data_IF_782260414528
#
_entry.id   IF_782260414528
#
_cell.length_a   1.000
_cell.length_b   1.000
_cell.length_c   1.000
_cell.angle_alpha   90.00
_cell.angle_beta   90.00
_cell.angle_gamma   90.00
#
_symmetry.space_group_name_H-M   'P 1'
#
loop_
_entity.id
_entity.type
_entity.pdbx_description
1 polymer ?
#
# COMPACT_ATOMS: atom_id res chain seq x y z
N UNK A 1 -63.42 -23.05 -10.87
CA UNK A 1 -62.57 -23.54 -11.76
C UNK A 1 -61.66 -24.18 -10.64
N UNK A 2 -60.86 -25.48 -11.18
CA UNK A 2 -60.31 -26.28 -10.55
C UNK A 2 -58.98 -24.99 -10.08
N UNK A 3 -58.84 -25.61 -8.42
CA UNK A 3 -57.29 -24.81 -8.49
C UNK A 3 -56.12 -24.71 -9.01
N UNK A 4 -55.76 -25.55 -9.37
CA UNK A 4 -54.38 -25.60 -10.54
C UNK A 4 -54.95 -24.77 -11.74
N UNK A 5 -56.17 -24.34 -12.06
CA UNK A 5 -56.32 -23.39 -12.90
C UNK A 5 -55.77 -22.16 -12.75
N UNK A 6 -56.64 -21.98 -11.72
CA UNK A 6 -56.18 -20.02 -10.47
C UNK A 6 -54.73 -20.34 -10.59
N UNK A 7 -53.91 -21.50 -10.41
CA UNK A 7 -52.26 -21.10 -9.76
C UNK A 7 -51.71 -21.14 -11.49
N UNK A 8 -52.38 -21.53 -12.68
CA UNK A 8 -51.48 -21.35 -13.73
C UNK A 8 -52.04 -20.57 -14.26
N UNK A 9 -52.79 -19.76 -14.24
CA UNK A 9 -53.18 -18.33 -14.49
C UNK A 9 -52.81 -17.41 -13.58
N UNK A 10 -52.46 -17.23 -12.18
CA UNK A 10 -51.49 -16.64 -11.36
C UNK A 10 -50.23 -16.82 -12.04
N UNK A 11 -49.52 -17.43 -12.32
CA UNK A 11 -48.29 -17.73 -12.34
C UNK A 11 -48.06 -17.55 -14.21
N UNK A 12 -49.06 -17.28 -15.02
CA UNK A 12 -48.91 -16.58 -16.59
C UNK A 12 -48.99 -15.18 -16.62
N UNK A 13 -49.82 -14.71 -15.89
CA UNK A 13 -49.94 -13.48 -15.22
C UNK A 13 -48.87 -12.90 -14.69
N UNK A 14 -47.62 -13.18 -13.48
CA UNK A 14 -47.25 -12.75 -13.16
C UNK A 14 -45.75 -12.82 -13.79
N UNK A 15 -45.56 -14.03 -14.98
CA UNK A 15 -44.50 -14.13 -15.86
C UNK A 15 -44.98 -13.20 -16.93
N UNK A 16 -46.02 -12.67 -17.58
CA UNK A 16 -45.94 -11.61 -18.64
C UNK A 16 -45.97 -10.28 -17.92
N UNK A 17 -46.82 -9.88 -16.71
CA UNK A 17 -46.84 -8.59 -16.03
C UNK A 17 -45.19 -8.24 -15.64
N UNK A 18 -44.33 -9.15 -15.47
CA UNK A 18 -42.86 -8.87 -14.91
C UNK A 18 -42.06 -9.06 -15.79
N UNK A 19 -42.17 -9.45 -17.16
CA UNK A 19 -41.52 -10.35 -18.29
C UNK A 19 -40.20 -9.02 -18.54
N UNK A 20 -40.27 -8.02 -18.32
CA UNK A 20 -39.32 -7.02 -18.37
C UNK A 20 -38.30 -6.89 -17.09
N UNK A 21 -38.59 -7.55 -15.98
CA UNK A 21 -38.18 -7.21 -15.24
C UNK A 21 -37.04 -8.60 -15.08
N UNK A 22 -37.65 -9.68 -15.53
CA UNK A 22 -36.84 -11.18 -15.85
C UNK A 22 -35.93 -11.24 -16.67
N UNK A 23 -36.34 -10.07 -17.79
CA UNK A 23 -35.18 -10.25 -19.08
C UNK A 23 -33.80 -9.80 -18.55
N UNK A 24 -34.02 -8.38 -17.82
CA UNK A 24 -33.15 -7.14 -17.35
C UNK A 24 -32.25 -8.37 -16.06
N UNK A 25 -32.91 -8.82 -15.06
CA UNK A 25 -32.28 -9.42 -14.58
C UNK A 25 -31.61 -10.79 -14.95
N UNK A 26 -32.14 -11.47 -15.71
CA UNK A 26 -31.42 -12.72 -16.69
C UNK A 26 -29.85 -11.82 -17.21
N UNK A 27 -30.11 -10.93 -18.02
CA UNK A 27 -28.99 -10.33 -18.59
C UNK A 27 -28.26 -10.13 -17.83
N UNK A 28 -28.30 -8.86 -16.82
CA UNK A 28 -27.49 -8.73 -15.91
C UNK A 28 -27.04 -9.84 -15.11
N UNK A 29 -27.43 -10.99 -15.01
CA UNK A 29 -27.06 -11.89 -14.45
C UNK A 29 -25.50 -12.92 -15.29
N UNK A 30 -25.81 -12.40 -16.15
CA UNK A 30 -25.19 -13.08 -17.69
C UNK A 30 -24.12 -12.12 -17.89
N UNK A 31 -24.09 -11.05 -17.73
CA UNK A 31 -23.53 -10.10 -17.94
C UNK A 31 -22.46 -9.79 -17.06
N UNK A 32 -22.60 -9.76 -15.77
CA UNK A 32 -22.15 -9.94 -14.57
C UNK A 32 -21.32 -10.57 -14.30
N UNK A 33 -21.42 -12.08 -14.81
CA UNK A 33 -20.44 -13.21 -14.70
C UNK A 33 -19.59 -13.31 -15.55
N UNK A 34 -19.88 -12.73 -16.96
CA UNK A 34 -19.00 -12.21 -17.94
C UNK A 34 -17.90 -11.22 -17.35
N UNK A 35 -18.42 -10.51 -16.85
CA UNK A 35 -17.02 -9.17 -16.88
C UNK A 35 -16.55 -9.42 -15.48
N UNK A 36 -17.17 -9.81 -14.62
CA UNK A 36 -15.92 -10.36 -13.37
C UNK A 36 -14.77 -11.79 -13.99
N UNK A 37 -15.65 -12.59 -14.68
CA UNK A 37 -14.47 -13.19 -15.24
C UNK A 37 -13.70 -12.79 -16.29
N UNK A 38 -13.94 -11.50 -17.52
CA UNK A 38 -12.85 -11.35 -17.86
C UNK A 38 -11.90 -9.98 -17.01
N UNK A 39 -12.39 -9.34 -15.93
CA UNK A 39 -11.74 -8.63 -14.96
C UNK A 39 -10.45 -9.53 -14.46
N UNK A 40 -10.94 -10.59 -13.96
CA UNK A 40 -10.41 -11.38 -13.25
C UNK A 40 -9.04 -11.77 -13.85
N UNK A 41 -9.77 -12.76 -15.16
CA UNK A 41 -8.70 -13.16 -16.10
C UNK A 41 -7.26 -12.12 -16.83
N UNK A 42 -7.86 -10.78 -16.89
CA UNK A 42 -6.84 -9.64 -17.34
C UNK A 42 -5.91 -9.59 -15.99
N UNK A 43 -6.46 -9.49 -14.82
CA UNK A 43 -5.61 -9.10 -13.47
C UNK A 43 -4.57 -10.18 -13.32
N UNK A 44 -5.25 -11.95 -13.55
CA UNK A 44 -4.35 -12.71 -13.56
C UNK A 44 -3.08 -12.54 -14.57
N UNK A 45 -3.53 -12.22 -15.59
CA UNK A 45 -2.24 -12.20 -16.61
C UNK A 45 -1.72 -11.19 -16.30
N UNK A 46 -1.75 -10.18 -15.74
CA UNK A 46 -0.73 -8.86 -15.61
C UNK A 46 -0.23 -9.40 -13.86
N UNK A 47 -0.57 -10.29 -13.46
CA UNK A 47 0.32 -10.82 -11.92
C UNK A 47 1.57 -11.77 -12.34
N UNK A 48 1.00 -12.58 -13.48
CA UNK A 48 1.69 -13.55 -13.44
C UNK A 48 2.51 -13.48 -14.68
N UNK A 49 2.93 -11.89 -15.23
CA UNK A 49 3.82 -11.62 -15.96
C UNK A 49 4.46 -10.63 -15.23
N UNK A 50 3.92 -10.02 -13.66
CA UNK A 50 4.94 -9.97 -13.03
C UNK A 50 6.21 -10.16 -12.41
N UNK A 51 7.35 -9.85 -11.54
CA UNK A 51 8.24 -10.54 -11.01
C UNK A 51 7.64 -10.71 -9.76
N UNK A 52 6.19 -10.46 -9.21
CA UNK A 52 5.91 -11.04 -8.32
C UNK A 52 5.49 -12.80 -8.12
N UNK A 53 5.67 -12.82 -6.75
CA UNK A 53 5.15 -14.78 -5.98
C UNK A 53 4.22 -15.28 -7.29
N UNK A 54 3.97 -15.76 -7.64
CA UNK A 54 2.59 -16.42 -7.90
C UNK A 54 2.20 -16.50 -7.31
N UNK A 55 2.37 -17.17 -5.71
CA UNK A 55 1.30 -17.22 -4.45
C UNK A 55 0.93 -15.88 -4.22
N UNK A 56 1.36 -14.74 -4.14
CA UNK A 56 0.66 -13.56 -4.02
C UNK A 56 0.24 -12.74 -4.98
N UNK A 57 -0.11 -12.89 -6.15
CA UNK A 57 -0.17 -12.68 -7.85
C UNK A 57 -2.50 -13.64 -7.36
N UNK A 58 -1.92 -14.94 -7.07
CA UNK A 58 -3.09 -15.83 -7.22
C UNK A 58 -3.94 -14.92 -5.70
N UNK A 59 -3.14 -14.83 -4.38
CA UNK A 59 -4.03 -14.60 -3.45
C UNK A 59 -4.65 -13.50 -3.62
N UNK A 60 -4.08 -12.08 -4.42
CA UNK A 60 -4.19 -10.90 -4.89
C UNK A 60 -5.72 -11.25 -5.36
N UNK A 61 -5.55 -11.75 -6.84
CA UNK A 61 -6.28 -12.02 -7.54
C UNK A 61 -7.76 -12.34 -6.91
N UNK A 62 -7.87 -13.94 -5.97
CA UNK A 62 -8.85 -14.35 -5.21
C UNK A 62 -9.92 -13.56 -4.50
N UNK A 63 -8.94 -12.50 -3.48
CA UNK A 63 -9.22 -11.38 -3.21
C UNK A 63 -10.03 -10.46 -3.55
N UNK A 64 -9.53 -9.74 -4.82
CA UNK A 64 -10.52 -9.25 -5.52
C UNK A 64 -11.18 -9.52 -6.30
N UNK A 65 -11.75 -11.39 -6.72
CA UNK A 65 -12.81 -12.21 -7.30
C UNK A 65 -13.64 -12.09 -5.82
N UNK A 66 -13.18 -11.98 -4.68
CA UNK A 66 -14.55 -12.71 -3.53
C UNK A 66 -14.88 -11.38 -3.60
N UNK A 67 -14.69 -9.94 -3.26
CA UNK A 67 -14.98 -8.47 -3.14
C UNK A 67 -16.09 -8.31 -4.48
N UNK A 68 -15.63 -8.61 -5.88
CA UNK A 68 -16.02 -8.28 -7.07
C UNK A 68 -17.75 -9.65 -6.80
N UNK A 69 -17.90 -10.33 -6.66
CA UNK A 69 -19.16 -11.27 -6.45
C UNK A 69 -19.56 -10.76 -5.62
N UNK A 70 -19.06 -10.64 -4.05
CA UNK A 70 -19.96 -9.74 -2.65
C UNK A 70 -20.45 -8.35 -3.44
N UNK A 71 -20.31 -7.55 -3.69
CA UNK A 71 -20.63 -6.37 -4.79
C UNK A 71 -21.73 -6.54 -5.76
N UNK A 72 -21.65 -7.74 -6.72
CA UNK A 72 -22.53 -8.09 -7.71
C UNK A 72 -23.80 -9.15 -6.94
N UNK A 73 -23.47 -9.88 -6.01
CA UNK A 73 -24.59 -10.82 -5.28
C UNK A 73 -25.60 -9.59 -4.52
N UNK A 74 -25.10 -7.97 -3.82
CA UNK A 74 -25.73 -6.78 -3.18
C UNK A 74 -26.80 -6.54 -4.99
N UNK A 75 -26.03 -6.28 -5.90
CA UNK A 75 -26.81 -5.78 -7.21
C UNK A 75 -27.99 -6.41 -7.46
N UNK A 76 -27.28 -8.29 -7.02
CA UNK A 76 -28.86 -9.07 -7.76
C UNK A 76 -29.87 -8.83 -6.88
N UNK A 77 -29.15 -8.61 -5.75
CA UNK A 77 -30.97 -8.08 -4.98
C UNK A 77 -31.35 -7.33 -4.79
N UNK A 78 -30.48 -6.49 -4.84
CA UNK A 78 -31.29 -5.01 -4.99
C UNK A 78 -32.42 -5.05 -6.50
N UNK A 79 -31.58 -5.42 -6.97
CA UNK A 79 -32.61 -6.08 -8.66
C UNK A 79 -33.99 -6.51 -8.28
N UNK A 80 -34.12 -7.36 -7.88
CA UNK A 80 -35.43 -8.91 -7.01
C UNK A 80 -35.83 -7.43 -6.26
N UNK A 81 -35.63 -6.54 -5.86
CA UNK A 81 -36.18 -5.01 -4.85
C UNK A 81 -36.19 -5.75 -3.55
N UNK A 82 -35.24 -6.72 -3.14
CA UNK A 82 -34.78 -6.90 -1.25
C UNK A 82 -34.19 -5.69 -0.98
N UNK A 83 -34.23 -4.87 0.05
CA UNK A 83 -33.60 -4.09 0.76
C UNK A 83 -32.15 -4.40 1.18
N UNK A 84 -31.04 -3.78 0.24
CA UNK A 84 -30.13 -4.53 1.04
C UNK A 84 -28.93 -3.25 1.45
N UNK A 85 -29.88 -2.69 2.04
CA UNK A 85 -29.06 -1.20 2.92
C UNK A 85 -28.59 -1.97 4.57
N UNK A 86 -29.06 -3.02 5.29
CA UNK A 86 -29.01 -3.64 5.98
C UNK A 86 -27.11 -4.08 6.01
N UNK A 87 -27.26 -4.78 4.27
CA UNK A 87 -25.95 -5.39 3.88
C UNK A 87 -25.00 -4.70 3.33
N UNK A 88 -25.10 -3.25 2.78
CA UNK A 88 -24.65 -2.35 2.83
C UNK A 88 -23.49 -1.91 3.99
N UNK A 89 -24.84 -1.64 4.94
CA UNK A 89 -24.27 -1.20 6.24
C UNK A 89 -23.18 -2.46 6.99
N UNK A 90 -23.57 -3.05 6.85
CA UNK A 90 -22.27 -4.58 7.67
C UNK A 90 -21.26 -4.51 6.59
N UNK A 91 -21.73 -4.32 5.48
CA UNK A 91 -19.96 -4.47 4.12
C UNK A 91 -19.17 -3.14 4.90
N UNK A 92 -19.79 -2.13 5.00
CA UNK A 92 -18.98 -0.34 5.14
C UNK A 92 -18.22 -1.04 6.41
N UNK A 93 -19.21 -1.10 7.39
CA UNK A 93 -18.58 -1.15 8.64
C UNK A 93 -17.07 -2.51 8.73
N UNK A 94 -17.61 -3.03 8.41
CA UNK A 94 -16.30 -4.48 7.77
C UNK A 94 -14.97 -4.19 7.12
N UNK A 95 -15.64 -3.23 5.81
CA UNK A 95 -14.48 -2.20 5.38
C UNK A 95 -13.41 -1.19 5.72
N UNK A 96 -14.61 -0.90 6.73
CA UNK A 96 -14.19 0.30 7.65
C UNK A 96 -13.04 -0.39 9.05
N UNK A 97 -12.82 -1.45 9.81
CA UNK A 97 -12.42 -2.20 9.84
C UNK A 97 -11.24 -2.85 9.62
N UNK A 98 -11.17 -3.21 8.55
CA UNK A 98 -10.23 -3.74 7.27
C UNK A 98 -9.42 -2.25 7.15
N UNK A 99 -9.73 -1.30 7.19
CA UNK A 99 -9.31 -0.03 6.40
C UNK A 99 -8.10 0.50 7.98
N UNK A 100 -8.38 0.31 8.87
CA UNK A 100 -8.19 0.99 10.13
C UNK A 100 -7.07 -0.32 10.45
N UNK A 101 -7.58 -1.90 10.47
CA UNK A 101 -6.06 -2.71 10.44
C UNK A 101 -4.71 -2.32 9.17
N UNK A 102 -4.99 -1.94 8.13
CA UNK A 102 -4.20 -1.80 7.17
C UNK A 102 -3.80 -0.40 6.90
N UNK A 103 -3.82 0.65 8.23
CA UNK A 103 -3.58 2.30 8.15
C UNK A 103 -2.18 2.56 8.04
N UNK A 104 -1.40 1.73 8.67
CA UNK A 104 0.17 1.87 8.83
C UNK A 104 0.48 1.33 7.64
N UNK A 105 0.04 0.42 6.81
CA UNK A 105 0.52 -0.34 5.25
C UNK A 105 0.42 1.06 4.60
N UNK A 106 -0.92 1.49 4.19
CA UNK A 106 -1.36 2.77 3.75
C UNK A 106 -0.54 3.85 3.83
N UNK A 107 -0.45 4.17 5.08
CA UNK A 107 0.52 5.17 5.58
C UNK A 107 2.09 5.13 4.85
N UNK A 108 2.82 4.04 4.68
CA UNK A 108 3.91 3.89 4.38
C UNK A 108 4.56 3.75 3.38
N UNK A 109 3.14 3.51 2.11
CA UNK A 109 2.83 3.07 1.23
C UNK A 109 3.14 5.32 0.80
N UNK A 110 2.26 5.67 0.77
CA UNK A 110 2.12 7.37 1.42
C UNK A 110 3.32 7.66 0.59
N UNK A 111 3.82 7.73 2.26
CA UNK A 111 5.13 8.49 2.69
C UNK A 111 6.14 7.57 1.80
N UNK A 112 6.12 6.48 1.22
CA UNK A 112 7.51 5.97 0.61
C UNK A 112 7.21 6.78 -0.69
N UNK A 113 6.33 7.18 -1.72
CA UNK A 113 5.61 8.01 -2.80
C UNK A 113 6.57 9.24 -2.33
N UNK A 114 6.01 9.90 -1.64
CA UNK A 114 6.68 11.39 -1.20
C UNK A 114 7.90 11.11 -0.91
N UNK A 115 9.09 10.22 -0.06
CA UNK A 115 10.18 10.46 -0.03
C UNK A 115 11.02 10.01 -1.78
N UNK A 116 10.14 9.36 -2.41
CA UNK A 116 10.71 9.03 -3.80
C UNK A 116 10.52 10.50 -4.84
N UNK A 117 9.61 11.33 -4.45
CA UNK A 117 9.00 12.30 -5.25
C UNK A 117 10.26 13.68 -4.98
N UNK A 118 9.69 13.77 -3.66
CA UNK A 118 10.38 14.98 -2.79
C UNK A 118 12.22 14.95 -2.67
N UNK A 119 12.34 13.60 -2.35
CA UNK A 119 14.07 13.47 -2.32
C UNK A 119 14.62 14.11 -1.37
N UNK A 120 14.46 13.85 0.11
CA UNK A 120 15.35 14.48 1.33
C UNK A 120 16.73 13.93 1.08
N UNK A 121 16.99 12.01 0.71
CA UNK A 121 18.04 11.56 0.64
C UNK A 121 17.88 10.69 -0.59
N UNK A 122 18.92 10.47 -0.72
CA UNK A 122 18.83 9.14 -2.32
C UNK A 122 19.96 8.42 -1.79
N UNK A 123 19.58 6.94 -2.78
CA UNK A 123 20.36 6.18 -2.40
C UNK A 123 22.02 5.99 -2.73
N UNK A 124 22.82 5.68 -1.68
CA UNK A 124 23.90 5.88 -1.29
C UNK A 124 24.52 6.77 -0.41
N UNK A 125 23.49 7.71 0.24
CA UNK A 125 23.37 8.56 1.05
C UNK A 125 23.90 8.34 2.38
N UNK A 126 24.81 8.81 3.54
CA UNK A 126 24.67 8.92 4.69
C UNK A 126 23.87 9.25 5.41
N UNK A 127 22.41 8.66 6.31
CA UNK A 127 22.08 9.81 6.95
C UNK A 127 21.63 8.63 8.35
N UNK A 128 20.85 9.89 8.97
CA UNK A 128 20.28 9.51 10.44
C UNK A 128 18.82 9.64 10.19
N UNK A 129 18.37 8.64 10.64
CA UNK A 129 16.90 8.95 10.40
C UNK A 129 16.46 8.34 12.22
N UNK A 130 16.31 9.59 12.95
CA UNK A 130 15.76 9.08 14.17
C UNK A 130 17.07 9.22 14.76
N UNK A 131 17.23 7.51 15.16
CA UNK A 131 17.98 7.18 16.15
C UNK A 131 19.05 5.96 15.54
N UNK A 132 18.58 5.78 13.74
CA UNK A 132 19.22 4.92 13.02
C UNK A 132 20.27 5.66 12.11
N UNK A 133 21.48 5.08 11.87
CA UNK A 133 22.21 5.48 11.58
C UNK A 133 23.28 4.83 10.14
N UNK A 134 23.21 5.14 8.77
CA UNK A 134 23.56 4.13 7.76
C UNK A 134 23.55 4.37 6.33
N UNK A 135 24.12 3.94 5.57
CA UNK A 135 23.89 4.53 4.13
C UNK A 135 22.74 3.95 3.60
N UNK A 136 22.00 4.98 2.84
CA UNK A 136 20.58 4.46 2.23
C UNK A 136 21.46 3.29 0.64
N UNK A 137 21.24 2.00 1.45
CA UNK A 137 20.73 0.83 0.43
C UNK A 137 20.07 0.81 -0.83
N UNK A 138 18.77 1.18 -0.45
CA UNK A 138 17.36 1.21 -1.23
C UNK A 138 16.22 1.43 -1.04
N UNK A 139 15.05 2.95 -1.67
CA UNK A 139 14.41 3.13 -0.90
C UNK A 139 13.05 2.58 -2.18
N UNK A 140 12.58 1.10 -1.32
CA UNK A 140 10.90 0.57 -1.82
C UNK A 140 10.18 1.61 -1.43
N UNK A 141 8.67 1.16 -1.99
CA UNK A 141 7.38 1.26 -1.47
C UNK A 141 6.97 1.56 -0.60
N UNK A 142 7.59 0.46 0.51
CA UNK A 142 6.55 0.46 1.81
C UNK A 142 7.49 0.93 3.00
N UNK A 143 9.41 0.36 2.86
CA UNK A 143 10.44 0.49 3.52
C UNK A 143 11.47 1.21 2.38
N UNK A 144 12.01 2.33 3.79
CA UNK A 144 13.86 2.17 3.59
C UNK A 144 14.76 1.32 3.93
N UNK A 145 15.79 0.94 3.10
CA UNK A 145 16.86 -0.08 3.97
C UNK A 145 17.89 0.78 3.99
N UNK A 146 18.58 0.81 5.26
CA UNK A 146 20.09 1.53 5.54
C UNK A 146 20.99 -0.30 5.78
N UNK A 147 22.26 0.77 5.10
CA UNK A 147 23.54 0.07 5.73
C UNK A 147 24.51 0.31 6.68
N UNK A 148 24.68 -0.35 7.73
CA UNK A 148 25.57 0.26 8.80
C UNK A 148 27.01 -0.01 8.45
N UNK A 149 27.50 0.74 9.25
CA UNK A 149 29.35 0.47 8.62
C UNK A 149 29.95 -0.51 9.22
N UNK A 150 29.06 -1.29 10.49
CA UNK A 150 29.60 -2.49 11.28
C UNK A 150 28.79 -3.61 10.63
N UNK A 151 28.18 -3.68 8.95
CA UNK A 151 27.72 -4.75 8.12
C UNK A 151 26.29 -5.23 8.31
N UNK A 152 25.58 -4.39 9.50
CA UNK A 152 24.49 -4.22 9.26
C UNK A 152 23.20 -3.73 8.39
N UNK A 153 22.15 -4.59 7.98
CA UNK A 153 21.24 -3.88 7.55
C UNK A 153 19.68 -3.67 8.49
N UNK A 154 19.61 -2.32 8.23
CA UNK A 154 18.17 -1.64 9.31
C UNK A 154 17.18 -1.84 8.12
N UNK A 155 15.95 -2.25 8.27
CA UNK A 155 14.97 -1.91 7.78
C UNK A 155 13.72 -0.98 8.17
N UNK A 156 13.67 0.26 7.33
CA UNK A 156 12.57 1.35 8.68
C UNK A 156 11.15 1.46 7.57
N UNK A 157 10.19 0.91 7.89
CA UNK A 157 8.98 1.63 7.59
C UNK A 157 9.12 3.15 7.47
N UNK A 158 8.67 3.02 5.59
CA UNK A 158 8.74 5.09 5.12
C UNK A 158 7.77 5.62 5.57
N UNK A 159 7.00 5.21 6.63
CA UNK A 159 5.91 5.94 7.61
C UNK A 159 6.46 6.51 8.96
N UNK A 160 7.98 5.66 9.17
CA UNK A 160 8.31 5.89 10.53
C UNK A 160 9.73 6.68 10.05
N UNK A 161 9.89 6.45 8.36
CA UNK A 161 10.96 7.63 8.12
C UNK A 161 10.74 8.96 7.82
N UNK A 162 9.33 9.28 7.61
CA UNK A 162 8.92 10.33 7.15
C UNK A 162 7.70 11.20 8.38
N UNK A 163 8.11 10.60 9.73
CA UNK A 163 7.44 11.11 10.58
C UNK A 163 8.80 11.38 11.53
N UNK A 164 10.01 10.89 11.40
CA UNK A 164 11.23 11.29 12.07
C UNK A 164 12.11 12.08 11.26
N UNK A 165 13.29 12.69 12.12
CA UNK A 165 14.11 13.79 11.94
C UNK A 165 14.54 13.15 10.77
N UNK A 166 15.28 13.71 9.82
CA UNK A 166 16.61 13.12 8.80
C UNK A 166 17.45 14.47 8.58
N UNK A 167 18.80 13.71 9.22
CA UNK A 167 19.73 14.73 9.26
C UNK A 167 20.66 14.01 8.09
N UNK A 168 20.81 14.51 6.66
CA UNK A 168 21.69 13.50 5.10
C UNK A 168 23.20 14.29 4.97
N UNK A 169 23.96 13.86 5.44
CA UNK A 169 25.02 13.65 5.52
C UNK A 169 25.78 14.13 3.93
N UNK A 170 25.62 14.34 2.74
CA UNK A 170 25.68 13.77 1.98
C UNK A 170 25.46 15.19 1.05
N UNK A 171 24.14 15.97 1.44
CA UNK A 171 23.82 17.03 0.49
C UNK A 171 24.13 18.10 0.41
N UNK A 172 25.58 18.73 1.42
CA UNK A 172 26.33 19.45 1.26
C UNK A 172 27.25 19.31 0.67
N UNK A 173 28.49 19.55 -0.34
CA UNK A 173 29.69 19.20 -0.46
C UNK A 173 30.40 19.50 0.58
N UNK A 174 30.56 20.60 1.68
CA UNK A 174 31.49 20.51 2.70
C UNK A 174 30.96 20.18 3.93
N UNK A 175 31.69 20.25 5.07
CA UNK A 175 31.22 19.46 6.42
C UNK A 175 32.44 20.04 7.72
N UNK A 176 31.81 20.82 8.38
CA UNK A 176 32.76 21.38 9.42
C UNK A 176 33.15 20.21 10.48
N UNK A 177 34.42 19.64 10.24
CA UNK A 177 35.11 18.51 11.36
C UNK A 177 35.48 19.22 12.34
N UNK A 178 34.62 18.70 13.66
CA UNK A 178 36.01 19.29 15.02
C UNK A 178 36.96 18.20 15.64
N UNK A 179 37.72 18.18 16.22
CA UNK A 179 38.48 17.43 16.28
C UNK A 179 38.93 17.82 17.91
N UNK A 180 38.87 17.40 18.83
CA UNK A 180 39.21 17.88 20.94
C UNK A 180 40.18 16.86 20.87
N UNK A 181 41.60 17.77 20.84
CA UNK A 181 43.02 17.41 21.33
C UNK A 181 43.20 18.08 22.31
N UNK A 182 43.97 17.45 23.35
CA UNK A 182 44.11 17.36 24.96
C UNK A 182 45.64 17.20 24.35
N UNK A 183 46.49 18.58 25.16
CA UNK A 183 48.11 19.29 25.07
C UNK A 183 48.22 19.06 26.77
N UNK A 184 49.40 18.97 27.35
CA UNK A 184 49.83 19.24 28.04
C UNK A 184 49.93 20.56 28.47
N UNK A 185 50.15 20.73 30.03
CA UNK A 185 49.56 22.05 30.82
C UNK A 185 51.12 22.84 30.36
N UNK A 186 50.94 23.60 30.21
CA UNK A 186 52.03 24.72 30.04
C UNK A 186 52.28 24.81 28.52
N UNK A 187 51.69 24.01 27.83
CA UNK A 187 52.24 24.03 26.31
C UNK A 187 51.58 25.37 25.59
N UNK A 188 52.10 26.32 24.92
CA UNK A 188 52.11 27.35 24.29
C UNK A 188 50.73 26.71 23.41
N UNK A 189 50.01 27.79 22.82
CA UNK A 189 48.69 27.67 21.77
C UNK A 189 49.57 27.41 20.45
N UNK A 190 50.07 28.60 20.16
CA UNK A 190 51.12 28.82 19.11
C UNK A 190 51.78 27.95 18.20
N UNK A 191 52.02 26.50 19.80
CA UNK A 191 52.80 25.41 19.27
C UNK A 191 51.99 24.68 18.71
N UNK A 192 50.93 24.55 19.65
CA UNK A 192 49.85 23.50 18.88
C UNK A 192 49.36 24.14 17.44
N UNK A 193 48.72 24.96 17.38
CA UNK A 193 47.85 25.71 16.00
C UNK A 193 49.33 25.02 15.06
N UNK A 194 50.72 25.37 15.17
CA UNK A 194 51.47 24.75 14.24
C UNK A 194 51.74 23.78 13.86
N UNK A 195 51.51 22.97 15.31
CA UNK A 195 52.27 21.34 14.50
C UNK A 195 50.94 20.79 14.13
N UNK A 196 49.30 21.12 14.81
CA UNK A 196 48.63 20.64 13.96
C UNK A 196 48.26 21.01 12.64
N UNK A 197 48.49 22.22 12.48
CA UNK A 197 48.48 22.99 10.98
C UNK A 197 48.87 22.35 10.05
N UNK A 198 50.58 22.11 10.40
CA UNK A 198 51.15 20.89 9.45
C UNK A 198 51.38 19.84 9.24
N UNK A 199 49.88 19.22 10.34
CA UNK A 199 49.40 17.62 9.85
C UNK A 199 48.44 17.88 9.05
N UNK A 200 47.25 19.12 8.68
CA UNK A 200 46.47 19.01 8.12
C UNK A 200 46.55 19.46 6.88
N UNK A 201 47.45 19.98 6.19
CA UNK A 201 48.26 20.30 4.86
C UNK A 201 48.89 19.01 4.11
#
# INVERSE_FOLDING_TARGET
MPWYQRLWEEVRNFFFSNWNKILVFALVLILGVIAIKIVVAILGKIFRKSKLDNAAGDFIVSLIKAFLYIAYIIALLSLLGIPTTSLIAMLSAFALAISLALQNTISSLASGVVIILTKPFTEGDYVDIGDKSGNVEHISIFCTRLNTPDGKVIVIPNNTVAASEIINYNTLPTRRLEIKLSVAYGTSVNKVKTTVGGVLT
#
